data_IF_611557861352
#
_entry.id   IF_611557861352
#
_cell.length_a   1.000
_cell.length_b   1.000
_cell.length_c   1.000
_cell.angle_alpha   90.00
_cell.angle_beta   90.00
_cell.angle_gamma   90.00
#
_symmetry.space_group_name_H-M   'P 1'
#
loop_
_entity.id
_entity.type
_entity.pdbx_description
1 polymer ?
#
# COMPACT_ATOMS: atom_id res chain seq x y z
N UNK A 1 -4.85 3.65 -32.84
CA UNK A 1 -4.99 4.55 -31.31
C UNK A 1 -6.55 5.11 -31.27
N UNK A 2 -7.09 4.14 -30.64
CA UNK A 2 -8.42 4.76 -30.14
C UNK A 2 -8.65 6.35 -29.66
N UNK A 3 -9.37 6.42 -30.38
CA UNK A 3 -9.83 8.08 -29.60
C UNK A 3 -9.58 8.08 -27.83
N UNK A 4 -10.75 7.40 -27.41
CA UNK A 4 -10.30 6.99 -25.59
C UNK A 4 -8.86 6.77 -25.21
N UNK A 5 -7.81 6.32 -25.65
CA UNK A 5 -6.69 6.04 -25.08
C UNK A 5 -6.30 7.89 -25.39
N UNK A 6 -6.39 8.51 -26.64
CA UNK A 6 -5.65 9.71 -26.84
C UNK A 6 -6.63 11.27 -25.79
N UNK A 7 -8.13 11.25 -25.65
CA UNK A 7 -8.86 11.35 -24.74
C UNK A 7 -8.39 11.37 -23.00
N UNK A 8 -7.79 10.49 -22.46
CA UNK A 8 -7.50 10.20 -21.18
C UNK A 8 -6.12 9.82 -20.80
N UNK A 9 -5.25 10.30 -22.30
CA UNK A 9 -3.87 10.05 -22.04
C UNK A 9 -2.83 10.91 -20.27
N UNK A 10 -3.66 11.97 -20.41
CA UNK A 10 -3.59 13.29 -19.55
C UNK A 10 -3.81 12.94 -17.99
N UNK A 11 -5.36 12.63 -17.77
CA UNK A 11 -5.75 11.93 -16.67
C UNK A 11 -4.80 11.11 -16.09
N UNK A 12 -4.51 9.47 -16.97
CA UNK A 12 -3.85 8.33 -16.67
C UNK A 12 -2.07 8.31 -16.52
N UNK A 13 -1.35 9.59 -17.44
CA UNK A 13 -0.24 10.19 -16.99
C UNK A 13 0.01 10.22 -15.88
N UNK A 14 -1.02 11.06 -15.27
CA UNK A 14 -0.80 11.97 -14.31
C UNK A 14 -0.87 11.18 -13.13
N UNK A 15 -2.15 10.07 -13.33
CA UNK A 15 -2.55 8.74 -12.07
C UNK A 15 -1.17 8.25 -11.94
N UNK A 16 -0.34 7.38 -13.16
CA UNK A 16 0.53 6.72 -12.86
C UNK A 16 1.48 7.61 -12.28
N UNK A 17 1.81 8.42 -12.82
CA UNK A 17 2.93 9.18 -11.73
C UNK A 17 2.68 10.03 -10.40
N UNK A 18 1.62 10.08 -9.96
CA UNK A 18 1.15 10.34 -8.74
C UNK A 18 1.08 8.91 -7.49
N UNK A 19 0.97 7.93 -8.78
CA UNK A 19 0.79 6.45 -7.87
C UNK A 19 2.28 6.45 -7.09
N UNK A 20 3.29 6.51 -8.55
CA UNK A 20 4.45 5.99 -7.86
C UNK A 20 5.21 7.34 -6.68
N UNK A 21 4.82 8.43 -6.54
CA UNK A 21 5.39 9.52 -6.24
C UNK A 21 4.50 9.28 -4.58
N UNK A 22 3.58 9.14 -4.41
CA UNK A 22 3.21 8.15 -2.90
C UNK A 22 3.75 6.86 -2.77
N UNK A 23 4.31 6.25 -3.77
CA UNK A 23 5.11 4.91 -3.36
C UNK A 23 6.69 5.07 -2.80
N UNK A 24 6.88 6.04 -3.62
CA UNK A 24 8.26 6.74 -2.70
C UNK A 24 8.11 7.39 -1.36
N UNK A 25 7.29 8.11 -1.46
CA UNK A 25 7.50 8.62 0.00
C UNK A 25 6.79 7.24 0.79
N UNK A 26 6.19 6.66 0.60
CA UNK A 26 5.63 5.45 1.70
C UNK A 26 6.74 4.53 2.07
N UNK A 27 7.95 4.64 0.61
CA UNK A 27 9.52 3.93 0.84
C UNK A 27 10.14 4.87 2.47
N UNK A 28 9.81 5.86 1.97
CA UNK A 28 10.74 7.09 2.72
C UNK A 28 10.14 6.71 4.54
N UNK A 29 8.62 6.53 4.43
CA UNK A 29 7.89 6.77 5.51
C UNK A 29 8.18 5.44 6.66
N UNK A 30 8.33 3.98 6.00
CA UNK A 30 8.66 2.87 6.48
C UNK A 30 10.04 2.92 6.98
N UNK A 31 11.06 3.26 6.00
CA UNK A 31 12.42 3.62 6.45
C UNK A 31 12.61 4.81 7.86
N UNK A 32 11.78 5.76 7.92
CA UNK A 32 11.89 6.09 8.87
C UNK A 32 11.35 6.02 9.89
N UNK A 33 10.52 4.97 9.99
CA UNK A 33 9.98 4.41 10.71
C UNK A 33 10.58 3.29 11.76
N UNK A 34 11.26 2.11 10.65
CA UNK A 34 12.71 1.32 11.12
C UNK A 34 13.67 2.42 12.14
N UNK A 35 13.77 3.26 11.39
CA UNK A 35 15.00 3.92 12.60
C UNK A 35 14.43 4.61 14.00
N UNK A 36 13.40 4.93 13.68
CA UNK A 36 12.49 5.34 15.09
C UNK A 36 12.34 3.69 16.11
N UNK A 37 11.93 2.91 15.04
CA UNK A 37 11.75 1.72 16.44
C UNK A 37 13.06 1.15 16.99
N UNK A 38 14.44 1.44 15.86
CA UNK A 38 15.29 1.02 16.66
C UNK A 38 16.07 2.16 18.05
N UNK A 39 15.58 3.49 17.61
CA UNK A 39 16.26 3.70 18.53
C UNK A 39 15.54 3.98 20.06
N UNK A 40 14.18 3.76 19.84
CA UNK A 40 13.27 3.45 21.04
C UNK A 40 13.58 1.98 21.40
N UNK A 41 13.75 1.13 20.81
CA UNK A 41 14.02 -0.10 21.34
C UNK A 41 15.81 0.22 22.03
N UNK A 42 16.52 0.73 21.50
CA UNK A 42 18.08 0.80 22.05
C UNK A 42 17.76 1.73 23.60
N UNK A 43 17.20 2.79 23.73
CA UNK A 43 16.84 3.32 24.57
C UNK A 43 15.92 2.95 26.00
N UNK A 44 14.91 2.04 25.33
CA UNK A 44 14.13 0.98 26.26
C UNK A 44 15.01 0.19 27.12
N UNK A 45 15.66 -0.45 26.24
CA UNK A 45 16.57 -1.53 26.72
C UNK A 45 17.85 -0.95 27.85
N UNK A 46 18.20 -0.08 27.36
CA UNK A 46 18.93 1.28 28.18
C UNK A 46 18.14 1.54 29.77
N UNK A 47 16.95 1.92 29.65
CA UNK A 47 15.94 2.41 30.87
C UNK A 47 15.70 0.97 31.41
N UNK A 48 15.64 0.33 31.11
CA UNK A 48 15.07 -1.31 31.56
C UNK A 48 16.37 -1.62 32.33
N UNK A 49 17.52 -2.29 31.45
CA UNK A 49 19.28 -2.43 32.16
C UNK A 49 19.65 -1.41 32.99
N UNK A 50 19.22 -0.27 33.32
CA UNK A 50 19.07 0.53 34.95
C UNK A 50 18.71 -0.22 36.52
N UNK A 51 18.60 -1.57 36.17
CA UNK A 51 18.17 -1.87 37.32
C UNK A 51 19.38 -1.81 37.98
N UNK A 52 18.47 -1.27 39.51
CA UNK A 52 19.25 -1.38 40.86
C UNK A 52 19.52 -2.54 41.15
N UNK A 53 20.97 -2.45 41.35
CA UNK A 53 21.98 -3.31 42.65
C UNK A 53 20.84 -4.14 43.82
N UNK A 54 20.03 -5.15 43.53
CA UNK A 54 19.45 -5.75 44.70
C UNK A 54 20.64 -5.78 45.85
N UNK A 55 21.97 -5.58 46.20
CA UNK A 55 22.80 -5.73 47.40
C UNK A 55 23.24 -4.30 47.13
N UNK A 56 22.65 -3.26 47.16
CA UNK A 56 22.88 -1.73 47.17
C UNK A 56 22.10 -1.52 48.45
N UNK A 57 22.13 -1.08 49.74
CA UNK A 57 21.97 -0.62 50.31
C UNK A 57 21.48 0.85 50.38
N UNK A 58 20.72 0.99 49.76
CA UNK A 58 19.96 2.57 49.17
C UNK A 58 18.99 2.77 50.54
N UNK A 59 19.33 4.19 50.83
CA UNK A 59 18.35 4.79 51.62
C UNK A 59 17.08 5.16 51.15
N UNK A 60 15.73 5.84 51.45
CA UNK A 60 14.90 5.82 51.18
C UNK A 60 15.01 7.00 50.26
N UNK A 61 16.11 7.86 50.33
CA UNK A 61 15.95 9.42 49.54
C UNK A 61 16.49 8.87 48.32
N UNK A 62 17.73 7.92 48.34
CA UNK A 62 17.99 7.59 47.34
C UNK A 62 17.30 6.69 46.17
N UNK A 63 16.93 5.97 46.42
CA UNK A 63 15.54 5.62 45.69
C UNK A 63 14.62 6.14 45.22
N UNK A 64 13.98 7.05 46.01
CA UNK A 64 12.90 7.87 45.64
C UNK A 64 13.67 8.96 44.71
N UNK A 65 15.17 9.43 44.35
CA UNK A 65 15.46 10.33 43.39
C UNK A 65 15.49 9.40 42.19
N UNK A 66 16.23 8.41 42.27
CA UNK A 66 16.41 7.08 41.14
C UNK A 66 15.18 7.16 40.47
N UNK A 67 14.32 6.97 41.06
CA UNK A 67 12.76 6.49 40.09
C UNK A 67 12.03 8.12 39.99
N UNK A 68 12.57 8.81 40.35
CA UNK A 68 12.19 10.27 39.85
C UNK A 68 13.19 10.54 38.49
N UNK A 69 14.17 10.35 38.18
CA UNK A 69 15.25 10.43 37.41
C UNK A 69 14.98 9.52 36.23
N UNK A 70 14.38 8.38 36.57
CA UNK A 70 13.97 7.19 36.02
C UNK A 70 12.53 7.85 34.86
N UNK A 71 11.77 8.22 36.23
CA UNK A 71 10.40 8.49 35.06
C UNK A 71 10.45 10.04 34.48
N UNK A 72 11.63 10.61 35.08
CA UNK A 72 11.29 11.80 33.89
C UNK A 72 12.63 11.11 32.30
N UNK A 73 13.31 10.73 32.32
CA UNK A 73 14.02 10.00 31.50
C UNK A 73 12.70 9.24 30.31
N UNK A 74 11.83 8.47 30.93
CA UNK A 74 10.58 7.85 30.26
C UNK A 74 10.17 9.03 29.83
N UNK A 75 9.36 9.86 30.80
CA UNK A 75 8.50 10.75 30.19
C UNK A 75 9.34 12.03 28.79
N UNK A 76 10.30 12.25 28.92
CA UNK A 76 10.98 13.00 28.47
C UNK A 76 11.72 12.59 27.19
N UNK A 77 12.21 11.00 26.86
CA UNK A 77 12.80 10.63 25.70
C UNK A 77 12.23 9.28 24.98
N UNK A 78 11.35 8.75 26.03
CA UNK A 78 10.72 7.36 25.60
C UNK A 78 9.56 7.32 25.12
N UNK A 79 8.62 8.42 25.40
CA UNK A 79 7.61 8.54 25.77
C UNK A 79 6.81 9.29 24.36
N UNK A 80 7.66 10.39 24.18
CA UNK A 80 7.57 11.32 22.89
C UNK A 80 8.21 10.58 21.71
N UNK A 81 8.90 9.25 21.72
CA UNK A 81 9.48 9.02 20.64
C UNK A 81 7.90 7.77 20.38
N UNK A 82 8.04 7.01 21.34
CA UNK A 82 6.28 6.56 21.13
C UNK A 82 5.23 6.62 20.44
N UNK A 83 4.95 8.47 20.59
CA UNK A 83 3.99 9.22 20.12
C UNK A 83 4.24 8.87 18.30
N UNK A 84 5.28 10.05 18.23
CA UNK A 84 5.94 9.86 16.45
C UNK A 84 6.19 8.59 15.77
N UNK A 85 6.39 6.90 16.78
CA UNK A 85 6.57 6.17 15.79
C UNK A 85 4.66 5.59 15.77
N UNK A 86 3.94 5.83 16.66
CA UNK A 86 2.64 5.86 16.33
C UNK A 86 2.25 6.89 15.17
N UNK A 87 2.63 8.04 15.07
CA UNK A 87 2.15 8.79 14.25
C UNK A 87 2.44 8.74 12.79
N UNK A 88 3.54 7.81 12.85
CA UNK A 88 4.24 6.90 11.59
C UNK A 88 3.32 6.12 10.96
N UNK A 89 3.40 5.31 11.88
CA UNK A 89 2.69 4.01 11.52
C UNK A 89 0.90 4.57 11.37
N UNK A 90 0.69 5.36 11.37
CA UNK A 90 -0.81 5.79 10.64
C UNK A 90 -0.86 6.44 9.83
N UNK A 91 0.20 7.86 9.21
CA UNK A 91 0.82 8.24 8.22
C UNK A 91 1.15 6.91 7.06
N UNK A 92 2.39 6.18 7.47
CA UNK A 92 2.20 5.04 6.74
C UNK A 92 0.58 4.08 5.95
N UNK A 93 0.00 3.71 7.06
CA UNK A 93 -1.20 2.79 6.80
C UNK A 93 -2.13 3.81 6.03
N UNK A 94 -2.23 5.67 6.23
CA UNK A 94 -3.42 6.33 5.13
C UNK A 94 -2.64 6.37 3.58
N UNK A 95 -1.01 6.14 3.93
CA UNK A 95 -0.61 6.32 2.39
C UNK A 95 -1.04 4.99 1.42
N UNK A 96 -0.72 3.83 2.34
CA UNK A 96 -1.02 2.62 1.88
C UNK A 96 -2.94 2.95 1.16
N UNK A 97 -3.51 3.45 2.05
CA UNK A 97 -4.93 2.93 1.51
C UNK A 97 -5.00 4.44 0.24
N UNK A 98 -3.95 5.55 0.44
CA UNK A 98 -4.26 6.29 -0.77
C UNK A 98 -3.89 5.60 -1.96
N UNK A 99 -2.51 4.65 -1.94
CA UNK A 99 -1.60 4.17 -3.04
C UNK A 99 -2.65 2.76 -3.96
N UNK A 100 -3.38 2.21 -2.73
CA UNK A 100 -4.41 1.24 -3.31
C UNK A 100 -5.48 1.85 -4.27
N UNK A 101 -6.44 3.39 -3.40
CA UNK A 101 -7.20 3.73 -4.34
C UNK A 101 -7.15 4.61 -5.49
N UNK A 102 -5.96 5.24 -5.33
CA UNK A 102 -5.45 5.79 -6.76
C UNK A 102 -4.90 4.71 -8.17
N UNK A 103 -4.77 3.22 -7.88
CA UNK A 103 -4.24 2.38 -8.49
C UNK A 103 -5.78 1.80 -8.97
N UNK A 104 -7.07 1.83 -8.06
CA UNK A 104 -7.88 1.50 -8.27
C UNK A 104 -8.62 2.50 -9.46
N UNK A 105 -8.55 4.04 -8.98
CA UNK A 105 -9.10 5.08 -10.16
C UNK A 105 -8.34 4.63 -11.28
N UNK A 106 -7.18 4.16 -11.89
CA UNK A 106 -6.70 3.81 -12.61
C UNK A 106 -6.92 2.46 -13.65
N UNK A 107 -7.27 1.94 -12.94
CA UNK A 107 -8.19 0.26 -13.23
C UNK A 107 -9.37 0.78 -13.59
N UNK A 108 -10.36 1.58 -13.15
CA UNK A 108 -11.49 1.97 -13.10
C UNK A 108 -11.38 2.57 -14.79
N UNK A 109 -10.53 3.67 -15.21
CA UNK A 109 -10.15 4.01 -16.64
C UNK A 109 -10.05 3.19 -17.05
N UNK A 110 -9.03 2.20 -17.14
CA UNK A 110 -8.50 1.30 -18.21
C UNK A 110 -10.40 0.05 -18.50
N UNK A 111 -10.89 -0.21 -17.45
CA UNK A 111 -12.15 -1.01 -17.70
C UNK A 111 -12.99 -0.18 -18.51
N UNK A 112 -12.99 1.10 -18.60
CA UNK A 112 -14.29 2.01 -18.88
C UNK A 112 -13.98 2.36 -20.38
N UNK A 113 -12.71 2.09 -20.87
CA UNK A 113 -11.93 1.98 -22.05
C UNK A 113 -12.38 0.67 -22.44
N UNK A 114 -12.43 -0.56 -22.06
CA UNK A 114 -13.08 -1.58 -22.48
C UNK A 114 -14.74 -1.52 -22.78
N UNK A 115 -15.19 -1.25 -21.58
CA UNK A 115 -16.72 -0.78 -21.89
C UNK A 115 -17.55 -0.15 -23.18
N UNK A 116 -16.37 0.87 -22.96
CA UNK A 116 -16.98 2.35 -24.21
C UNK A 116 -16.89 1.72 -25.34
N UNK A 117 -15.60 0.72 -25.62
CA UNK A 117 -15.27 0.06 -26.87
C UNK A 117 -15.87 -0.92 -27.42
N UNK A 118 -16.15 -1.79 -26.70
CA UNK A 118 -16.72 -3.18 -26.74
C UNK A 118 -17.70 -3.14 -26.13
N UNK A 119 -18.66 -2.88 -25.39
CA UNK A 119 -19.69 -2.72 -24.75
C UNK A 119 -19.67 -3.80 -23.58
N UNK A 120 -19.20 -4.58 -23.66
CA UNK A 120 -18.79 -6.17 -22.39
C UNK A 120 -17.13 -6.69 -22.49
N UNK A 121 -17.31 -7.59 -21.81
CA UNK A 121 -15.75 -8.39 -21.49
C UNK A 121 -15.35 -9.40 -22.44
N UNK A 122 -16.93 -9.56 -22.90
CA UNK A 122 -16.20 -10.57 -23.81
C UNK A 122 -16.61 -10.31 -25.64
N UNK A 123 -16.75 -9.42 -25.78
CA UNK A 123 -16.72 -8.27 -27.02
C UNK A 123 -15.07 -7.93 -27.24
N UNK A 124 -14.63 -8.02 -25.94
CA UNK A 124 -12.74 -7.54 -25.71
C UNK A 124 -12.13 -8.14 -25.71
N UNK A 125 -11.21 -7.90 -26.97
CA UNK A 125 -10.05 -9.08 -27.82
C UNK A 125 -8.93 -9.31 -26.24
N UNK A 126 -8.37 -10.35 -26.01
CA UNK A 126 -7.47 -10.70 -24.94
C UNK A 126 -6.35 -9.90 -24.27
N UNK A 127 -5.77 -9.03 -25.33
CA UNK A 127 -4.31 -9.12 -25.58
C UNK A 127 -3.08 -9.92 -24.94
N UNK A 128 -2.24 -8.92 -23.91
CA UNK A 128 -1.18 -10.55 -23.49
C UNK A 128 -2.04 -11.20 -22.27
N UNK A 129 -1.29 -12.26 -22.25
CA UNK A 129 -1.78 -13.01 -21.42
C UNK A 129 -0.37 -13.22 -19.92
N UNK A 130 -0.92 -12.99 -18.55
CA UNK A 130 0.40 -13.08 -17.63
C UNK A 130 -0.25 -14.13 -16.47
N UNK A 131 0.69 -15.35 -15.98
CA UNK A 131 0.26 -16.13 -15.57
C UNK A 131 -1.46 -17.04 -15.76
N UNK A 132 -1.81 -17.16 -17.23
CA UNK A 132 -2.73 -17.64 -17.47
C UNK A 132 -4.00 -16.99 -17.55
N UNK A 133 -3.84 -15.63 -17.51
CA UNK A 133 -4.76 -14.99 -17.15
C UNK A 133 -4.82 -13.92 -18.36
N UNK A 134 -5.77 -13.71 -19.54
CA UNK A 134 -5.94 -12.35 -20.35
C UNK A 134 -5.77 -11.21 -18.80
N UNK A 135 -4.73 -10.00 -19.95
CA UNK A 135 -5.14 -9.10 -19.36
C UNK A 135 -6.53 -7.69 -19.37
N UNK A 136 -7.23 -8.55 -20.37
CA UNK A 136 -8.55 -8.53 -20.32
C UNK A 136 -9.61 -8.44 -18.93
N UNK A 137 -9.07 -9.81 -18.49
CA UNK A 137 -9.71 -9.92 -17.20
C UNK A 137 -8.92 -9.15 -16.37
N UNK A 138 -7.84 -9.49 -15.76
CA UNK A 138 -7.09 -9.18 -15.22
C UNK A 138 -7.67 -7.67 -14.50
N UNK A 139 -7.90 -6.54 -15.70
CA UNK A 139 -7.98 -5.08 -15.30
C UNK A 139 -9.44 -5.01 -14.72
N UNK A 140 -10.19 -6.25 -15.39
CA UNK A 140 -11.85 -6.15 -15.22
C UNK A 140 -12.23 -6.88 -13.86
N UNK A 141 -11.56 -7.96 -13.56
CA UNK A 141 -11.42 -8.77 -12.20
C UNK A 141 -10.85 -7.71 -10.95
N UNK A 142 -9.41 -7.28 -11.47
CA UNK A 142 -8.94 -6.51 -10.37
C UNK A 142 -9.58 -5.32 -9.85
N UNK A 143 -10.12 -4.69 -11.23
CA UNK A 143 -11.38 -3.54 -10.49
C UNK A 143 -12.10 -3.72 -9.77
N UNK A 144 -13.16 -4.82 -10.17
CA UNK A 144 -14.21 -5.31 -9.46
C UNK A 144 -13.53 -5.73 -7.93
N UNK A 145 -12.64 -6.12 -7.63
CA UNK A 145 -12.26 -6.88 -6.50
C UNK A 145 -11.88 -5.52 -5.61
N UNK A 146 -11.43 -4.47 -6.62
CA UNK A 146 -10.93 -3.11 -5.61
C UNK A 146 -12.09 -1.94 -5.47
N UNK A 147 -13.16 -2.42 -5.87
CA UNK A 147 -14.43 -1.73 -5.21
C UNK A 147 -15.21 -2.68 -4.47
N UNK A 148 -15.15 -3.55 -4.31
CA UNK A 148 -16.07 -4.55 -3.98
C UNK A 148 -15.51 -5.29 -2.49
N UNK A 149 -14.31 -5.08 -2.32
CA UNK A 149 -13.15 -5.51 -1.41
C UNK A 149 -14.28 -5.85 0.18
N UNK A 150 -14.79 -4.83 0.43
CA UNK A 150 -15.41 -4.64 2.05
C UNK A 150 -16.63 -5.70 1.97
N UNK A 151 -16.90 -6.37 0.89
CA UNK A 151 -18.32 -7.41 0.82
C UNK A 151 -17.68 -8.01 1.51
N UNK A 152 -16.75 -8.83 1.35
CA UNK A 152 -16.35 -10.48 2.15
C UNK A 152 -16.39 -11.48 1.02
N UNK A 153 -17.27 -11.11 -0.07
CA UNK A 153 -17.76 -12.38 -1.06
C UNK A 153 -17.90 -11.86 -2.50
N UNK A 154 -16.54 -11.84 -2.70
CA UNK A 154 -15.79 -12.28 -4.35
C UNK A 154 -16.99 -12.77 -5.35
N UNK A 155 -17.66 -12.13 -6.48
CA UNK A 155 -17.80 -13.27 -7.56
C UNK A 155 -16.54 -14.08 -7.89
N UNK A 156 -17.29 -15.60 -8.67
CA UNK A 156 -16.75 -16.41 -8.96
C UNK A 156 -15.48 -16.12 -9.84
N UNK A 157 -15.64 -15.44 -10.28
CA UNK A 157 -15.29 -14.47 -12.05
C UNK A 157 -13.88 -14.15 -11.50
N UNK A 158 -13.81 -13.38 -9.93
CA UNK A 158 -12.90 -12.52 -9.48
C UNK A 158 -12.29 -13.50 -8.68
N UNK A 159 -12.60 -14.80 -8.14
CA UNK A 159 -11.83 -15.95 -7.28
C UNK A 159 -11.13 -16.64 -8.31
N UNK A 160 -11.45 -17.09 -9.39
CA UNK A 160 -10.64 -17.56 -10.64
C UNK A 160 -9.56 -16.81 -11.31
N UNK A 161 -10.09 -15.91 -11.11
CA UNK A 161 -9.07 -14.69 -11.54
C UNK A 161 -7.22 -14.23 -10.67
N UNK A 162 -7.83 -14.41 -9.43
CA UNK A 162 -7.26 -14.27 -8.43
C UNK A 162 -6.43 -15.48 -8.56
N UNK A 163 -7.16 -16.43 -8.47
CA UNK A 163 -6.68 -18.20 -8.23
C UNK A 163 -4.98 -18.14 -9.66
N UNK A 164 -5.83 -17.87 -10.50
CA UNK A 164 -4.84 -17.85 -12.01
C UNK A 164 -3.51 -17.31 -11.61
N UNK A 165 -3.63 -15.77 -11.30
CA UNK A 165 -2.63 -14.68 -10.99
C UNK A 165 -2.01 -15.31 -9.66
N UNK A 166 -2.01 -16.09 -9.07
CA UNK A 166 -1.38 -16.22 -7.57
C UNK A 166 -1.31 -14.69 -7.00
N UNK A 167 -2.20 -14.16 -6.75
CA UNK A 167 -2.81 -13.39 -5.39
C UNK A 167 -3.71 -13.45 -5.00
N UNK A 168 -3.77 -13.99 -3.28
CA UNK A 168 -4.78 -14.58 -2.44
C UNK A 168 -5.67 -13.13 -2.00
N UNK A 169 -6.95 -13.80 -2.25
CA UNK A 169 -8.14 -12.27 -1.82
C UNK A 169 -8.16 -12.53 -0.64
N UNK A 170 -8.50 -11.14 0.17
CA UNK A 170 -8.68 -11.06 1.37
C UNK A 170 -9.32 -9.56 1.29
N UNK A 171 -10.05 -9.21 2.13
CA UNK A 171 -10.96 -7.90 2.65
C UNK A 171 -10.25 -6.46 2.87
N UNK A 172 -8.98 -6.28 1.56
CA UNK A 172 -8.28 -5.65 1.47
C UNK A 172 -8.24 -4.98 -0.18
N UNK A 173 -8.27 -3.84 -0.48
CA UNK A 173 -8.27 -3.42 -1.59
C UNK A 173 -6.81 -3.54 -2.71
N UNK A 174 -6.89 -4.98 -3.77
CA UNK A 174 -5.54 -5.21 -4.22
C UNK A 174 -5.03 -4.80 -5.35
N UNK A 175 -5.75 -3.48 -5.52
CA UNK A 175 -5.57 -2.73 -7.04
C UNK A 175 -4.21 -2.52 -7.56
N UNK A 176 -3.73 -2.24 -6.49
CA UNK A 176 -1.99 -1.75 -6.40
C UNK A 176 -1.08 -3.17 -7.04
N UNK A 177 -1.46 -4.18 -6.58
CA UNK A 177 -0.76 -5.57 -6.22
C UNK A 177 -1.38 -6.28 -7.75
N UNK A 178 -2.46 -5.59 -8.67
CA UNK A 178 -2.78 -5.51 -10.02
C UNK A 178 -1.90 -4.57 -11.00
N UNK A 179 -1.68 -3.78 -10.45
CA UNK A 179 -1.28 -2.25 -11.37
C UNK A 179 0.45 -2.77 -11.29
N UNK A 180 1.22 -3.54 -10.14
CA UNK A 180 2.61 -4.29 -10.32
C UNK A 180 2.55 -5.37 -10.57
N UNK A 181 1.46 -6.26 -11.25
CA UNK A 181 1.46 -7.29 -11.74
C UNK A 181 1.26 -6.92 -13.14
N UNK A 182 0.68 -5.90 -13.81
CA UNK A 182 0.41 -5.60 -14.95
C UNK A 182 2.08 -4.39 -15.31
N UNK A 183 2.56 -4.14 -14.77
CA UNK A 183 3.69 -3.48 -14.47
C UNK A 183 3.50 -2.09 -15.03
N UNK A 184 2.09 -1.40 -15.08
CA UNK A 184 2.25 -0.07 -15.41
C UNK A 184 2.78 0.95 -14.49
N UNK A 185 3.70 0.86 -14.35
CA UNK A 185 4.77 2.12 -13.81
C UNK A 185 5.11 3.06 -14.84
N UNK A 186 4.52 2.83 -15.59
CA UNK A 186 4.54 4.19 -16.62
C UNK A 186 3.38 3.96 -17.54
N UNK A 187 2.74 5.17 -18.19
CA UNK A 187 2.31 5.49 -19.35
C UNK A 187 2.62 4.66 -20.27
N UNK A 188 3.82 4.44 -21.27
CA UNK A 188 3.75 3.85 -22.22
C UNK A 188 3.45 2.00 -22.23
N UNK A 189 3.70 1.71 -20.74
CA UNK A 189 3.56 0.03 -20.42
C UNK A 189 1.84 0.10 -20.46
N UNK A 190 1.40 1.34 -20.09
CA UNK A 190 -0.45 1.62 -19.89
C UNK A 190 -1.25 1.58 -21.22
N UNK A 191 -0.07 2.16 -22.10
CA UNK A 191 -1.13 2.43 -23.23
C UNK A 191 -0.34 1.43 -24.11
N UNK A 192 0.39 0.67 -23.90
CA UNK A 192 0.72 -0.45 -25.04
C UNK A 192 -0.67 -1.51 -24.95
N UNK A 193 -1.01 -1.70 -23.60
CA UNK A 193 -1.57 -2.49 -23.01
C UNK A 193 -3.35 -2.64 -23.45
N UNK A 194 -3.46 -0.74 -23.53
CA UNK A 194 -4.55 -0.56 -23.83
C UNK A 194 -4.72 -0.91 -25.35
N UNK A 195 -3.94 -0.43 -25.92
CA UNK A 195 -3.85 -0.32 -27.08
C UNK A 195 -3.69 -2.08 -27.80
N UNK A 196 -3.64 -2.44 -27.32
CA UNK A 196 -3.84 -4.28 -27.53
C UNK A 196 -5.36 -4.87 -26.95
N UNK A 197 -5.85 -4.27 -26.61
CA UNK A 197 -7.17 -3.79 -26.24
C UNK A 197 -8.35 -3.37 -27.14
N UNK A 198 -8.03 -2.27 -27.47
CA UNK A 198 -9.05 -0.98 -27.84
C UNK A 198 -9.14 -0.65 -29.33
N UNK A 199 -7.63 -1.02 -29.47
CA UNK A 199 -7.47 -0.92 -31.62
C UNK A 199 -7.82 -2.70 -32.24
#
# INVERSE_FOLDING_TARGET
MNTYIKETKFATSNLIKLINDEEDQLITLKSALTNKEKHHRFLYDDFIRKDFDPDDHFNEHQMMYAFTKQASYYENQIEPLNIKINELKNSISAKQESVKSLSGALLQIAKQGISIVHGNLENCPDGRVIKNEPIKNIIWQGRNQSIHYEEGRFRPAVVRCFENIGISLNDENLAKEIIDLLNWKTYVNYEKDLISLLD
#
